data_IF_227719393095
#
_entry.id   IF_227719393095
#
_cell.length_a   1.000
_cell.length_b   1.000
_cell.length_c   1.000
_cell.angle_alpha   90.00
_cell.angle_beta   90.00
_cell.angle_gamma   90.00
#
_symmetry.space_group_name_H-M   'P 1'
#
loop_
_entity.id
_entity.type
_entity.pdbx_description
1 polymer ?
#
# COMPACT_ATOMS: atom_id res chain seq x y z
N UNK A 1 2.59 10.28 4.15
CA UNK A 1 3.26 8.98 4.71
C UNK A 1 4.46 10.00 5.56
N UNK A 2 4.82 11.12 4.89
CA UNK A 2 5.91 11.70 5.74
C UNK A 2 5.10 11.77 6.87
N UNK A 3 3.89 12.78 7.17
CA UNK A 3 3.60 12.67 8.59
C UNK A 3 3.35 11.86 9.33
N UNK A 4 3.58 10.87 9.29
CA UNK A 4 3.47 9.04 10.10
C UNK A 4 4.97 9.12 10.50
N UNK A 5 5.94 9.16 8.88
CA UNK A 5 7.55 8.94 9.83
C UNK A 5 8.08 10.08 10.48
N UNK A 6 7.32 11.41 10.64
CA UNK A 6 7.79 12.51 11.45
C UNK A 6 7.07 12.02 13.20
N UNK A 7 5.93 11.86 12.92
CA UNK A 7 5.48 11.25 14.27
C UNK A 7 6.12 10.65 15.17
N UNK A 8 6.35 9.03 14.02
CA UNK A 8 6.86 8.10 15.06
C UNK A 8 8.82 8.59 15.11
N UNK A 9 8.94 9.25 14.05
CA UNK A 9 10.63 10.18 14.80
C UNK A 9 10.51 11.04 16.15
N UNK A 10 8.72 11.41 16.35
CA UNK A 10 8.63 12.45 17.65
C UNK A 10 8.22 11.54 18.78
N UNK A 11 8.00 10.23 18.67
CA UNK A 11 7.81 9.27 19.29
C UNK A 11 8.96 8.07 19.55
N UNK A 12 10.29 8.66 19.68
CA UNK A 12 11.45 7.93 20.00
C UNK A 12 11.53 6.64 18.13
N UNK A 13 11.04 6.72 17.54
CA UNK A 13 11.62 5.84 16.49
C UNK A 13 12.76 6.35 15.69
N UNK A 14 13.76 5.30 14.50
CA UNK A 14 14.15 6.06 13.61
C UNK A 14 13.42 5.63 12.42
N UNK A 15 13.03 6.28 11.67
CA UNK A 15 12.00 6.23 10.23
C UNK A 15 12.63 6.24 9.04
N UNK A 16 12.55 5.73 7.92
CA UNK A 16 12.71 5.21 6.95
C UNK A 16 11.67 5.46 5.55
N UNK A 17 11.36 6.67 4.99
CA UNK A 17 10.60 6.44 3.64
C UNK A 17 11.08 6.53 2.24
N UNK A 18 10.88 5.47 1.49
CA UNK A 18 12.30 5.44 0.24
C UNK A 18 10.69 5.33 -0.75
N UNK A 19 11.01 5.61 -2.26
CA UNK A 19 10.51 5.75 -3.36
C UNK A 19 10.63 4.16 -4.17
N UNK A 20 9.65 3.56 -4.39
CA UNK A 20 9.57 2.29 -4.81
C UNK A 20 10.46 2.34 -6.76
N UNK A 21 10.87 1.31 -6.96
CA UNK A 21 11.90 1.78 -7.76
C UNK A 21 10.64 1.87 -9.29
N UNK A 22 10.86 2.76 -10.00
CA UNK A 22 10.34 2.85 -11.04
C UNK A 22 9.44 4.24 -10.86
N UNK A 23 9.29 4.81 -9.56
CA UNK A 23 8.66 6.16 -8.97
C UNK A 23 9.51 7.24 -8.44
N UNK A 24 8.85 7.92 -8.03
CA UNK A 24 9.47 9.15 -7.52
C UNK A 24 10.96 9.57 -7.69
N UNK A 25 11.52 9.78 -7.01
CA UNK A 25 13.12 9.85 -7.21
C UNK A 25 13.87 8.51 -7.28
N UNK A 26 13.26 7.85 -6.88
CA UNK A 26 14.13 6.32 -7.55
C UNK A 26 14.59 6.11 -8.80
N UNK A 27 15.57 5.26 -8.86
CA UNK A 27 15.96 4.69 -10.89
C UNK A 27 14.89 3.57 -10.82
N UNK A 28 15.40 3.15 -12.46
CA UNK A 28 14.20 2.09 -12.51
C UNK A 28 13.88 2.94 -13.81
N UNK A 29 13.47 1.69 -14.99
CA UNK A 29 12.97 1.96 -16.32
C UNK A 29 11.98 0.84 -16.78
N UNK A 30 10.59 1.15 -17.15
CA UNK A 30 10.41 2.55 -18.03
C UNK A 30 9.54 2.64 -16.30
N UNK A 31 9.44 4.04 -16.09
CA UNK A 31 8.55 4.39 -15.16
C UNK A 31 7.35 4.50 -14.94
N UNK A 32 6.66 4.24 -13.95
CA UNK A 32 5.12 4.46 -13.25
C UNK A 32 4.79 2.78 -13.72
N UNK A 33 5.83 2.00 -13.43
CA UNK A 33 5.54 0.56 -13.68
C UNK A 33 5.38 -0.29 -12.11
N UNK A 34 4.16 -0.30 -12.01
CA UNK A 34 4.09 -1.52 -10.49
C UNK A 34 4.26 -2.96 -10.60
N UNK A 35 5.18 -3.73 -10.17
CA UNK A 35 5.61 -5.14 -10.36
C UNK A 35 5.81 -5.28 -8.37
N UNK A 36 4.50 -6.38 -8.39
CA UNK A 36 4.43 -6.65 -6.77
C UNK A 36 5.61 -7.51 -6.27
N UNK A 37 6.15 -8.62 -7.17
CA UNK A 37 7.28 -9.38 -6.46
C UNK A 37 8.86 -8.33 -6.73
N UNK A 38 8.59 -7.13 -7.50
CA UNK A 38 9.98 -6.61 -7.36
C UNK A 38 10.15 -4.61 -6.26
N UNK A 39 8.72 -4.68 -5.90
CA UNK A 39 8.25 -4.01 -4.78
C UNK A 39 8.83 -4.40 -3.47
N UNK A 40 8.30 -5.69 -3.31
CA UNK A 40 9.01 -6.87 -2.00
C UNK A 40 10.54 -6.63 -1.86
N UNK A 41 11.01 -6.84 -3.41
CA UNK A 41 12.58 -6.77 -3.28
C UNK A 41 12.73 -5.24 -2.90
N UNK A 42 12.47 -4.01 -2.72
CA UNK A 42 12.87 -2.95 -2.79
C UNK A 42 12.70 -2.91 -1.14
N UNK A 43 11.46 -3.89 -0.40
CA UNK A 43 10.91 -3.16 1.14
C UNK A 43 11.94 -4.03 1.78
N UNK A 44 12.69 -5.27 1.02
CA UNK A 44 13.90 -6.15 1.36
C UNK A 44 14.85 -5.57 1.56
N UNK A 45 15.38 -4.48 0.54
CA UNK A 45 16.66 -3.61 0.46
C UNK A 45 16.33 -2.61 1.51
N UNK A 46 14.96 -2.04 1.83
CA UNK A 46 15.45 -0.62 2.73
C UNK A 46 15.37 -1.38 4.16
N UNK A 47 14.75 -2.85 4.42
CA UNK A 47 15.28 -3.56 5.74
C UNK A 47 16.90 -4.13 6.07
N UNK A 48 17.44 -4.29 4.92
CA UNK A 48 18.72 -4.46 5.31
C UNK A 48 19.56 -3.23 5.31
N UNK A 49 18.88 -2.20 4.08
CA UNK A 49 19.74 -0.75 4.40
C UNK A 49 19.55 -0.11 5.89
N UNK A 50 18.50 -0.46 6.51
CA UNK A 50 17.84 -0.26 7.63
C UNK A 50 18.93 -1.19 9.16
N UNK A 51 19.04 -2.15 8.70
CA UNK A 51 19.81 -2.91 9.46
C UNK A 51 21.02 -2.94 9.82
N UNK A 52 21.90 -2.10 9.02
CA UNK A 52 22.96 -1.87 8.41
C UNK A 52 23.35 -0.35 8.93
N UNK A 53 22.77 0.20 9.78
CA UNK A 53 22.53 1.92 10.55
C UNK A 53 23.17 1.65 11.76
N UNK A 54 24.34 2.21 12.31
CA UNK A 54 25.12 2.19 13.04
C UNK A 54 24.73 2.06 14.72
N UNK A 55 23.35 3.01 14.43
CA UNK A 55 22.58 3.37 15.76
C UNK A 55 21.17 2.44 15.73
N UNK A 56 20.70 1.72 14.67
CA UNK A 56 19.59 0.80 14.34
C UNK A 56 19.54 -0.58 15.26
N UNK A 57 18.89 -0.83 15.96
CA UNK A 57 18.90 -2.33 16.88
C UNK A 57 18.21 -2.77 15.13
N UNK A 58 18.74 -3.76 14.62
CA UNK A 58 18.39 -4.90 14.03
C UNK A 58 17.09 -5.89 14.11
N UNK A 59 17.18 -6.27 15.68
CA UNK A 59 15.89 -7.23 15.67
C UNK A 59 14.67 -6.13 16.37
N UNK A 60 14.82 -4.86 16.03
CA UNK A 60 13.67 -3.86 16.32
C UNK A 60 13.12 -3.35 15.02
N UNK A 61 12.95 -3.56 14.05
CA UNK A 61 12.58 -3.04 12.63
C UNK A 61 11.32 -3.34 12.27
N UNK A 62 10.22 -2.42 12.93
CA UNK A 62 9.12 -2.57 12.08
C UNK A 62 8.55 -2.08 10.36
N UNK A 63 7.81 -2.29 10.12
CA UNK A 63 7.07 -2.34 8.89
C UNK A 63 5.86 -1.80 9.00
N UNK A 64 5.86 -0.03 8.09
CA UNK A 64 4.51 0.69 8.34
C UNK A 64 4.34 0.95 6.34
N UNK A 65 2.60 0.18 6.28
CA UNK A 65 2.34 0.62 4.63
C UNK A 65 0.95 1.01 4.70
N UNK A 66 0.40 2.00 3.48
CA UNK A 66 -0.79 1.97 3.40
C UNK A 66 -1.47 2.06 2.26
N UNK A 67 -2.37 1.23 2.24
CA UNK A 67 -3.30 0.69 0.99
C UNK A 67 -2.63 -0.40 0.06
N UNK A 68 -1.92 -0.28 -1.35
CA UNK A 68 -1.08 -1.63 -1.91
C UNK A 68 0.34 -1.59 -0.95
N UNK A 69 0.78 -0.82 -0.25
CA UNK A 69 1.68 -1.01 0.61
C UNK A 69 1.52 -1.44 1.89
N UNK A 70 0.35 -1.72 2.62
CA UNK A 70 -0.11 -1.69 3.76
C UNK A 70 -0.34 -3.58 3.18
N UNK A 71 -0.63 -3.90 2.39
CA UNK A 71 -0.75 -5.23 1.76
C UNK A 71 0.81 -6.02 1.65
N UNK A 72 1.89 -4.96 0.71
CA UNK A 72 3.11 -5.63 1.05
C UNK A 72 3.72 -5.72 2.26
N UNK A 73 3.78 -4.88 3.41
CA UNK A 73 4.15 -5.06 4.33
C UNK A 73 4.07 -6.40 5.21
N UNK A 74 2.65 -6.70 5.20
CA UNK A 74 1.82 -7.81 5.57
C UNK A 74 3.19 -8.90 4.96
N UNK A 75 2.55 -9.01 3.56
CA UNK A 75 3.45 -9.99 2.61
C UNK A 75 5.28 -9.83 2.81
N UNK A 76 5.94 -8.98 3.33
CA UNK A 76 6.76 -8.63 3.54
C UNK A 76 7.51 -9.72 4.79
N UNK A 77 6.99 -9.27 6.08
CA UNK A 77 7.34 -9.81 7.24
C UNK A 77 6.47 -11.28 7.29
N UNK A 78 6.00 -11.68 5.92
CA UNK A 78 5.75 -13.36 6.38
C UNK A 78 6.89 -13.69 5.41
N UNK A 79 7.54 -13.32 4.62
CA UNK A 79 8.76 -13.82 3.99
C UNK A 79 10.19 -13.57 5.25
N UNK A 80 10.26 -12.22 6.02
CA UNK A 80 11.49 -11.97 6.60
C UNK A 80 10.92 -12.59 7.95
N UNK A 81 10.90 -13.06 9.10
CA UNK A 81 10.86 -13.54 10.70
C UNK A 81 11.19 -12.60 10.96
N UNK A 82 12.50 -12.10 11.24
CA UNK A 82 13.00 -11.33 11.73
C UNK A 82 12.58 -9.71 12.10
N UNK A 83 11.45 -9.07 11.20
CA UNK A 83 10.48 -7.92 11.63
C UNK A 83 9.97 -8.55 12.89
N UNK A 84 10.00 -7.14 13.53
CA UNK A 84 9.61 -7.21 15.04
C UNK A 84 8.11 -6.47 15.39
N UNK A 85 7.54 -5.96 14.19
CA UNK A 85 6.58 -5.34 14.30
C UNK A 85 5.87 -5.37 12.68
N UNK A 86 4.36 -4.93 12.55
CA UNK A 86 3.83 -4.83 11.34
C UNK A 86 2.20 -3.63 11.43
N UNK A 87 2.39 -2.51 11.13
CA UNK A 87 1.42 -2.12 11.24
C UNK A 87 0.91 -1.65 9.58
N UNK A 88 -0.46 -2.49 9.07
CA UNK A 88 -1.09 -2.28 7.98
C UNK A 88 -2.72 -1.32 7.57
N UNK A 89 -2.20 -0.11 7.28
CA UNK A 89 -3.71 0.57 7.18
C UNK A 89 -4.10 0.79 6.17
N UNK A 90 -5.50 0.82 6.20
CA UNK A 90 -6.31 0.10 4.72
C UNK A 90 -6.12 -0.85 3.64
N UNK A 91 -5.32 -1.78 4.21
CA UNK A 91 -4.60 -2.92 3.18
C UNK A 91 -5.33 -2.99 2.40
N UNK A 92 -4.76 -3.26 1.24
CA UNK A 92 -5.22 -3.54 -0.43
C UNK A 92 -5.10 -5.22 0.05
N UNK A 93 -6.37 -6.27 0.14
CA UNK A 93 -5.95 -7.90 0.37
C UNK A 93 -6.80 -8.27 -0.84
N UNK A 94 -6.92 -7.98 -2.36
CA UNK A 94 -6.42 -8.12 -3.44
C UNK A 94 -7.95 -7.96 -3.85
N UNK A 95 -8.88 -7.86 -4.89
CA UNK A 95 -9.76 -6.85 -5.58
C UNK A 95 -11.01 -7.77 -4.87
N UNK A 96 -12.29 -6.73 -4.66
CA UNK A 96 -13.70 -7.69 -4.70
C UNK A 96 -14.11 -7.86 -5.58
N UNK A 97 -14.93 -9.16 -5.67
CA UNK A 97 -15.45 -9.82 -7.11
C UNK A 97 -15.92 -9.39 -7.81
N UNK A 98 -16.88 -7.52 -7.65
CA UNK A 98 -17.58 -7.05 -7.80
C UNK A 98 -17.06 -5.44 -7.85
N UNK A 99 -16.21 -4.79 -9.00
CA UNK A 99 -16.02 -3.61 -8.32
C UNK A 99 -17.56 -2.76 -8.78
N UNK A 100 -18.19 -1.99 -7.82
CA UNK A 100 -19.41 -1.33 -7.63
C UNK A 100 -19.20 0.30 -8.81
N UNK A 101 -19.68 0.60 -9.47
CA UNK A 101 -19.90 1.55 -10.17
C UNK A 101 -18.87 1.11 -11.55
N UNK A 102 -18.34 0.48 -11.95
CA UNK A 102 -17.93 -0.12 -13.21
C UNK A 102 -19.01 -0.28 -14.33
N UNK A 103 -19.04 0.23 -15.60
CA UNK A 103 -19.86 -0.97 -16.05
C UNK A 103 -19.46 -1.94 -17.47
N UNK A 104 -19.92 -2.74 -17.76
CA UNK A 104 -19.29 -3.65 -18.77
C UNK A 104 -18.12 -3.42 -19.62
N UNK A 105 -18.61 -1.76 -20.47
CA UNK A 105 -18.23 -1.66 -21.29
C UNK A 105 -16.55 -0.82 -20.82
N UNK A 106 -16.74 -0.32 -19.61
CA UNK A 106 -15.73 0.04 -18.90
C UNK A 106 -14.49 -1.05 -18.39
N UNK A 107 -15.05 -1.77 -18.28
CA UNK A 107 -13.95 -3.20 -17.46
C UNK A 107 -13.47 -3.89 -18.61
N UNK A 108 -14.56 -3.95 -20.38
CA UNK A 108 -13.78 -4.71 -21.38
C UNK A 108 -12.82 -3.67 -21.74
N UNK A 109 -12.91 -2.12 -21.90
CA UNK A 109 -11.85 -1.09 -22.15
C UNK A 109 -10.45 -1.54 -21.12
N UNK A 110 -10.87 -1.33 -19.64
CA UNK A 110 -9.86 -1.98 -18.85
C UNK A 110 -8.77 -3.10 -19.17
N UNK A 111 -9.67 -4.30 -19.69
CA UNK A 111 -9.00 -5.71 -19.83
C UNK A 111 -8.34 -5.39 -21.68
N UNK A 112 -8.47 -4.64 -22.37
CA UNK A 112 -8.04 -4.40 -23.18
C UNK A 112 -6.93 -3.23 -23.50
N UNK A 113 -6.69 -2.40 -22.54
CA UNK A 113 -5.54 -1.84 -22.26
C UNK A 113 -4.60 -2.42 -21.36
N UNK A 114 -4.77 -3.30 -20.31
CA UNK A 114 -3.59 -4.41 -19.42
C UNK A 114 -3.41 -5.06 -20.65
N UNK A 115 -4.29 -5.74 -21.87
CA UNK A 115 -3.71 -6.55 -22.60
C UNK A 115 -2.85 -5.88 -23.33
N UNK A 116 -3.09 -4.92 -23.98
CA UNK A 116 -2.31 -4.32 -25.01
C UNK A 116 -0.51 -3.83 -24.49
N UNK A 117 -0.89 -3.24 -22.81
CA UNK A 117 0.20 -3.12 -22.15
C UNK A 117 1.17 -3.86 -21.64
N UNK A 118 0.41 -4.61 -21.55
CA UNK A 118 1.56 -6.38 -21.51
C UNK A 118 1.97 -6.80 -22.51
N UNK A 119 1.72 -7.00 -23.83
CA UNK A 119 2.44 -7.34 -24.71
C UNK A 119 3.20 -6.41 -25.45
N UNK A 120 3.11 -5.08 -25.42
CA UNK A 120 3.98 -3.78 -24.82
C UNK A 120 5.13 -3.90 -24.06
N UNK A 121 4.83 -5.09 -23.05
CA UNK A 121 5.87 -4.95 -21.95
C UNK A 121 6.77 -6.35 -22.32
N UNK A 122 5.87 -6.80 -22.70
CA UNK A 122 7.10 -8.62 -23.37
C UNK A 122 7.74 -8.05 -24.56
N UNK A 123 7.27 -7.12 -25.52
CA UNK A 123 8.27 -6.40 -26.48
C UNK A 123 9.34 -5.29 -26.42
N UNK A 124 9.73 -5.17 -24.88
CA UNK A 124 10.41 -4.21 -24.30
C UNK A 124 10.23 -2.67 -24.74
N UNK A 125 8.94 -2.29 -24.76
CA UNK A 125 8.52 -1.07 -25.37
C UNK A 125 8.28 -0.53 -24.93
N UNK A 126 7.89 1.09 -24.43
CA UNK A 126 7.24 1.98 -24.10
C UNK A 126 5.76 1.72 -23.20
N UNK A 127 5.74 1.71 -21.72
CA UNK A 127 4.16 1.21 -21.22
C UNK A 127 2.81 2.54 -22.34
N UNK A 128 1.93 1.78 -22.51
CA UNK A 128 0.58 2.51 -22.22
C UNK A 128 0.56 3.05 -21.05
N UNK A 129 0.25 4.32 -20.80
CA UNK A 129 -0.06 4.60 -19.11
C UNK A 129 -1.59 4.87 -19.26
N UNK A 130 -2.38 4.99 -18.09
CA UNK A 130 -3.23 5.29 -17.90
C UNK A 130 -3.40 5.98 -16.20
N UNK A 131 -4.15 7.31 -16.19
CA UNK A 131 -4.44 7.50 -14.26
C UNK A 131 -4.78 6.74 -13.56
N UNK A 132 -3.85 7.30 -12.73
CA UNK A 132 -4.47 6.04 -11.25
C UNK A 132 -5.26 6.43 -11.13
N UNK A 133 -5.85 7.80 -10.63
CA UNK A 133 -6.83 8.37 -10.42
C UNK A 133 -7.61 8.90 -11.38
N UNK A 134 -8.99 8.86 -11.58
CA UNK A 134 -9.62 9.34 -12.74
C UNK A 134 -10.93 10.40 -12.39
N UNK A 135 -11.54 10.70 -13.03
CA UNK A 135 -13.45 11.09 -12.39
C UNK A 135 -13.91 9.83 -12.83
N UNK A 136 -15.48 9.87 -12.68
CA UNK A 136 -16.75 8.72 -12.56
C UNK A 136 -16.57 8.79 -14.27
N UNK A 137 -16.64 7.31 -14.73
CA UNK A 137 -16.53 7.19 -16.25
C UNK A 137 -15.02 7.25 -16.51
N UNK A 138 -14.42 8.19 -16.69
CA UNK A 138 -13.06 7.50 -17.02
C UNK A 138 -12.02 6.40 -16.76
N UNK A 139 -11.52 5.69 -17.61
CA UNK A 139 -10.64 4.36 -18.16
C UNK A 139 -9.67 5.06 -16.85
N UNK A 140 -9.06 4.82 -16.12
CA UNK A 140 -8.77 4.84 -14.56
C UNK A 140 -8.23 3.72 -13.91
N UNK A 141 -7.19 3.25 -12.99
CA UNK A 141 -7.40 2.00 -12.09
C UNK A 141 -8.56 2.92 -11.12
N UNK A 142 -8.26 3.65 -10.06
CA UNK A 142 -9.41 3.89 -8.95
C UNK A 142 -10.18 5.31 -9.92
N UNK A 143 -11.57 5.23 -9.38
CA UNK A 143 -12.51 6.82 -9.60
C UNK A 143 -13.39 6.67 -8.88
N UNK A 144 -13.93 8.48 -8.31
CA UNK A 144 -14.27 8.28 -7.67
C UNK A 144 -13.87 10.22 -6.60
N UNK A 145 -14.93 10.41 -6.63
CA UNK A 145 -14.83 12.16 -5.68
C UNK A 145 -13.74 12.18 -4.87
N UNK A 146 -13.71 10.85 -3.92
CA UNK A 146 -12.68 11.30 -2.84
C UNK A 146 -11.18 10.72 -2.98
N UNK A 147 -11.16 10.05 -4.06
CA UNK A 147 -9.82 9.55 -4.89
C UNK A 147 -9.37 11.04 -5.36
N UNK A 148 -10.23 11.66 -5.89
CA UNK A 148 -9.51 13.03 -6.91
C UNK A 148 -9.33 13.77 -6.02
N UNK A 149 -9.84 14.03 -4.89
CA UNK A 149 -9.25 15.23 -3.48
C UNK A 149 -8.71 14.59 -2.71
N UNK A 150 -8.55 13.23 -2.76
CA UNK A 150 -6.97 12.80 -1.97
C UNK A 150 -5.63 13.49 -2.62
N UNK A 151 -5.78 13.03 -3.67
CA UNK A 151 -5.24 13.14 -5.00
C UNK A 151 -4.93 14.51 -5.23
N UNK A 152 -5.79 15.63 -5.16
CA UNK A 152 -5.69 16.68 -5.70
C UNK A 152 -4.74 17.82 -4.19
N UNK A 153 -4.92 17.13 -3.40
CA UNK A 153 -4.41 17.63 -1.64
C UNK A 153 -2.66 17.18 -1.71
N UNK A 154 -1.88 16.07 -2.76
CA UNK A 154 -1.20 15.49 -2.97
C UNK A 154 -0.27 16.31 -3.88
N UNK A 155 0.29 17.31 -3.14
CA UNK A 155 1.58 17.97 -3.59
C UNK A 155 2.94 17.40 -3.36
N UNK A 156 3.77 17.01 -4.69
CA UNK A 156 5.22 16.56 -4.48
C UNK A 156 5.36 16.97 -6.57
N UNK A 157 7.07 17.25 -6.39
CA UNK A 157 7.49 17.16 -7.56
C UNK A 157 7.49 16.44 -8.16
N UNK A 158 7.65 15.30 -7.66
CA UNK A 158 7.44 13.61 -8.33
C UNK A 158 6.52 12.70 -8.78
N UNK A 159 5.35 13.24 -8.36
CA UNK A 159 4.58 12.57 -8.21
C UNK A 159 3.70 13.31 -9.76
N UNK A 160 2.81 11.73 -10.22
CA UNK A 160 2.11 11.53 -11.52
C UNK A 160 0.86 10.95 -11.55
N UNK A 161 -0.20 11.21 -11.88
CA UNK A 161 -1.23 10.95 -11.99
C UNK A 161 -1.06 9.85 -13.40
N UNK A 162 -0.38 8.76 -12.63
CA UNK A 162 0.40 7.53 -14.49
C UNK A 162 0.41 6.39 -13.95
N UNK A 163 0.08 5.19 -14.56
CA UNK A 163 0.63 3.95 -14.28
C UNK A 163 0.66 3.15 -15.33
N UNK A 164 0.94 2.34 -15.54
CA UNK A 164 1.25 1.02 -16.55
C UNK A 164 0.17 -0.03 -16.09
N UNK A 165 -0.91 -0.12 -16.84
CA UNK A 165 -1.91 -1.04 -16.66
C UNK A 165 -1.93 -2.34 -16.62
N UNK A 166 -0.95 -3.13 -16.90
CA UNK A 166 -0.49 -4.06 -16.54
C UNK A 166 -0.20 -4.64 -15.17
N UNK A 167 -0.03 -3.76 -14.73
CA UNK A 167 -0.19 -3.98 -13.17
C UNK A 167 -1.20 -4.62 -12.74
N UNK A 168 -1.98 -4.36 -13.10
CA UNK A 168 -3.40 -5.04 -12.87
C UNK A 168 -3.40 -6.24 -12.98
N UNK A 169 -2.96 -6.94 -13.90
CA UNK A 169 -2.53 -8.12 -13.60
C UNK A 169 -2.01 -8.98 -12.79
N UNK A 170 -0.96 -8.11 -12.35
CA UNK A 170 -0.20 -8.88 -11.07
C UNK A 170 -1.30 -8.52 -9.76
N UNK A 171 -1.82 -7.41 -9.69
CA UNK A 171 -2.42 -7.09 -8.47
C UNK A 171 -3.58 -7.97 -8.32
N UNK A 172 -4.14 -8.37 -9.53
CA UNK A 172 -5.72 -9.63 -9.40
C UNK A 172 -5.42 -10.84 -8.63
N UNK A 173 -3.90 -10.79 -9.01
CA UNK A 173 -3.19 -12.33 -8.67
C UNK A 173 -2.61 -12.28 -6.69
N UNK A 174 -2.76 -10.77 -6.46
CA UNK A 174 -2.10 -10.64 -4.99
C UNK A 174 -2.81 -10.52 -4.04
N UNK A 175 -2.89 -11.59 -3.20
CA UNK A 175 -3.62 -11.75 -2.15
C UNK A 175 -2.44 -11.57 -0.93
N UNK A 176 -2.24 -10.74 -0.35
CA UNK A 176 -1.91 -10.78 1.19
C UNK A 176 -2.33 -11.47 2.56
N UNK A 177 -3.47 -11.81 2.40
CA UNK A 177 -4.39 -12.71 3.07
C UNK A 177 -4.07 -14.27 3.36
N UNK A 178 -2.93 -14.44 2.20
CA UNK A 178 -2.46 -15.88 1.74
C UNK A 178 -0.76 -15.68 2.61
N UNK A 179 -0.57 -14.55 2.77
CA UNK A 179 0.47 -14.56 3.85
C UNK A 179 0.04 -14.14 5.03
N UNK A 180 -1.07 -13.98 5.75
CA UNK A 180 -1.11 -12.87 6.72
C UNK A 180 -0.43 -14.30 8.25
N UNK A 181 -0.90 -15.74 7.75
CA UNK A 181 -0.71 -16.44 8.45
C UNK A 181 0.84 -17.16 9.08
N UNK A 182 1.24 -16.98 8.20
CA UNK A 182 3.23 -16.78 8.64
C UNK A 182 3.58 -15.89 8.73
N UNK A 183 2.88 -14.48 9.05
CA UNK A 183 3.46 -13.21 10.03
C UNK A 183 3.55 -13.67 11.19
N UNK A 184 4.87 -13.56 12.15
CA UNK A 184 5.07 -14.12 13.54
C UNK A 184 5.02 -13.18 14.56
N UNK A 185 5.17 -11.57 14.00
CA UNK A 185 5.52 -10.43 15.04
C UNK A 185 3.75 -10.76 15.22
N UNK A 186 3.82 -8.83 16.04
CA UNK A 186 2.19 -8.78 16.23
C UNK A 186 2.04 -7.49 14.68
N UNK A 187 0.62 -7.77 14.52
CA UNK A 187 0.31 -7.07 13.38
C UNK A 187 -0.53 -5.98 13.52
N UNK A 188 -0.85 -4.95 13.80
CA UNK A 188 -1.95 -3.79 13.44
C UNK A 188 -2.20 -4.05 12.32
N UNK A 189 -4.03 -4.09 12.25
CA UNK A 189 -4.74 -3.19 11.00
C UNK A 189 -5.37 -2.13 11.07
N UNK A 190 -5.40 -1.14 10.50
CA UNK A 190 -6.58 0.19 10.89
C UNK A 190 -7.11 -0.33 9.37
N UNK A 191 -8.33 -0.33 9.69
CA UNK A 191 -9.41 -0.25 9.13
C UNK A 191 -10.46 0.29 8.73
N UNK A 192 -11.13 1.34 7.40
CA UNK A 192 -12.64 2.07 6.96
C UNK A 192 -13.48 1.38 7.44
N UNK A 193 -14.43 1.90 8.30
CA UNK A 193 -15.22 1.08 7.60
C UNK A 193 -16.93 1.22 7.12
N UNK A 194 -16.48 2.50 6.20
CA UNK A 194 -17.03 3.18 5.25
C UNK A 194 -15.99 2.69 3.76
N UNK A 195 -14.97 2.16 3.89
CA UNK A 195 -13.68 1.67 2.96
C UNK A 195 -14.45 1.23 1.59
N UNK A 196 -14.80 1.99 0.51
CA UNK A 196 -15.25 0.89 -0.93
C UNK A 196 -14.35 0.50 -1.80
N UNK A 197 -13.10 0.52 -1.49
CA UNK A 197 -11.78 0.38 -2.33
C UNK A 197 -10.94 -1.13 -1.45
N UNK A 198 -10.76 -1.18 -0.32
CA UNK A 198 -10.19 -2.00 0.28
C UNK A 198 -11.67 -3.31 0.73
N UNK A 199 -13.01 -2.93 1.06
CA UNK A 199 -13.29 -3.53 2.03
C UNK A 199 -13.71 -3.89 3.43
N UNK A 200 -14.43 -3.52 4.01
CA UNK A 200 -13.74 -3.69 5.40
C UNK A 200 -14.07 -5.06 5.51
N UNK A 201 -14.69 -6.38 4.97
CA UNK A 201 -14.93 -7.43 5.28
C UNK A 201 -13.66 -8.37 4.98
N UNK A 202 -12.36 -7.87 4.11
CA UNK A 202 -11.12 -8.31 3.39
C UNK A 202 -10.51 -7.54 4.77
N UNK A 203 -10.33 -6.88 4.84
CA UNK A 203 -9.47 -6.30 6.19
C UNK A 203 -9.73 -6.82 7.50
N UNK A 204 -10.56 -6.85 7.82
CA UNK A 204 -10.78 -7.45 8.99
C UNK A 204 -10.61 -9.27 8.78
N UNK A 205 -10.96 -10.10 7.88
CA UNK A 205 -10.36 -10.83 7.36
C UNK A 205 -8.52 -11.23 7.69
N UNK A 206 -8.01 -10.35 6.96
CA UNK A 206 -6.71 -10.20 7.24
C UNK A 206 -6.04 -10.40 8.19
N UNK A 207 -6.83 -9.52 9.21
CA UNK A 207 -6.23 -9.35 10.78
C UNK A 207 -6.26 -10.54 11.05
N UNK A 208 -7.81 -11.00 11.07
CA UNK A 208 -8.03 -12.43 11.77
C UNK A 208 -7.01 -13.38 11.41
N UNK A 209 -6.91 -13.03 10.26
CA UNK A 209 -5.77 -14.62 8.96
C UNK A 209 -4.43 -14.50 10.05
N UNK A 210 -3.61 -13.40 10.92
CA UNK A 210 -2.35 -13.74 11.25
C UNK A 210 -2.91 -14.32 13.22
N UNK A 211 -1.49 -14.68 13.30
CA UNK A 211 -1.57 -15.16 14.62
C UNK A 211 -1.22 -14.23 16.16
N UNK A 212 -1.14 -13.08 15.40
CA UNK A 212 -0.69 -12.20 16.20
C UNK A 212 -1.41 -10.89 15.54
N UNK A 213 -3.05 -10.60 15.30
CA UNK A 213 -3.11 -9.85 14.48
C UNK A 213 -4.62 -8.85 15.42
N UNK A 214 -4.05 -7.46 15.33
CA UNK A 214 -4.92 -6.82 16.18
C UNK A 214 -5.71 -5.62 15.35
N UNK A 215 -6.92 -5.71 15.44
CA UNK A 215 -7.86 -4.62 14.50
C UNK A 215 -8.15 -3.41 15.16
N UNK A 216 -8.24 -1.96 14.61
CA UNK A 216 -8.87 -1.04 14.70
C UNK A 216 -9.71 -0.58 13.84
N UNK A 217 -10.62 -0.16 14.23
CA UNK A 217 -11.70 0.46 13.15
C UNK A 217 -12.15 1.97 13.41
N UNK A 218 -12.56 2.07 12.24
CA UNK A 218 -12.57 4.55 12.03
C UNK A 218 -13.82 4.31 11.32
N UNK A 219 -14.68 4.91 11.54
CA UNK A 219 -15.78 5.15 11.26
C UNK A 219 -16.11 6.23 10.13
N UNK A 220 -15.03 6.19 8.88
CA UNK A 220 -14.28 6.72 8.07
C UNK A 220 -14.36 6.05 6.43
N UNK A 221 -14.49 6.39 5.40
CA UNK A 221 -13.94 6.07 4.28
C UNK A 221 -12.43 5.79 3.83
N UNK A 222 -11.77 4.98 2.89
CA UNK A 222 -10.26 5.13 2.37
C UNK A 222 -9.55 6.46 2.30
N UNK A 223 -9.96 7.24 1.99
CA UNK A 223 -9.23 8.83 1.56
C UNK A 223 -9.41 9.34 2.82
N UNK A 224 -10.40 9.44 3.99
CA UNK A 224 -10.81 10.16 4.66
C UNK A 224 -9.41 9.74 5.61
N UNK A 225 -8.75 8.67 5.82
CA UNK A 225 -7.36 8.40 6.39
C UNK A 225 -6.25 9.10 6.14
N UNK A 226 -6.58 10.13 5.09
CA UNK A 226 -5.69 10.96 4.72
C UNK A 226 -5.44 12.99 5.36
N UNK A 227 -6.70 12.66 6.02
CA UNK A 227 -7.67 14.34 6.41
C UNK A 227 -6.74 14.37 7.46
N UNK A 228 -6.37 15.71 7.53
CA UNK A 228 -5.41 15.46 8.97
C UNK A 228 -5.82 15.14 10.35
N UNK A 229 -6.99 15.57 10.69
CA UNK A 229 -7.62 15.10 11.81
C UNK A 229 -8.00 13.53 12.05
N UNK A 230 -8.28 12.97 11.24
CA UNK A 230 -8.58 11.59 11.29
C UNK A 230 -7.12 10.73 11.21
N UNK A 231 -6.07 11.13 10.15
CA UNK A 231 -4.68 11.21 10.16
C UNK A 231 -3.92 10.92 11.23
N UNK A 232 -4.06 12.09 12.12
CA UNK A 232 -3.41 12.32 13.22
C UNK A 232 -4.08 11.21 14.21
N UNK A 233 -5.09 10.87 14.70
CA UNK A 233 -5.63 9.94 15.31
C UNK A 233 -5.08 9.05 15.16
N UNK A 234 -5.43 8.25 14.03
CA UNK A 234 -4.84 7.13 13.35
C UNK A 234 -3.45 6.73 13.96
N UNK A 235 -1.90 7.62 13.54
CA UNK A 235 -1.19 7.90 14.07
C UNK A 235 -0.70 7.62 15.37
N UNK A 236 -1.64 8.25 16.05
CA UNK A 236 -1.86 8.49 17.33
C UNK A 236 -1.58 6.63 18.09
N UNK A 237 -3.04 5.96 17.48
CA UNK A 237 -2.81 4.67 17.84
C UNK A 237 -2.26 3.43 17.61
N UNK A 238 -1.30 4.15 15.87
CA UNK A 238 -0.45 3.09 15.74
C UNK A 238 1.05 3.54 16.12
N UNK A 239 1.31 4.55 16.79
CA UNK A 239 2.38 4.85 17.91
C UNK A 239 2.38 4.19 19.11
N UNK A 240 1.34 4.29 19.41
CA UNK A 240 0.66 3.81 20.78
C UNK A 240 1.10 1.97 20.72
N UNK A 241 0.80 1.74 19.65
CA UNK A 241 0.87 -0.10 19.21
C UNK A 241 2.53 -0.16 19.24
N UNK A 242 3.21 0.65 18.48
CA UNK A 242 4.95 0.57 18.59
C UNK A 242 5.17 1.01 20.03
N UNK A 243 4.96 1.83 20.64
CA UNK A 243 5.40 1.57 21.91
C UNK A 243 4.97 0.43 22.95
N UNK A 244 4.03 -0.08 22.55
CA UNK A 244 3.45 -1.24 23.41
C UNK A 244 4.43 -2.23 23.31
N UNK A 245 4.71 -2.20 21.56
CA UNK A 245 5.28 -3.62 21.22
C UNK A 245 6.86 -3.80 20.80
N UNK A 246 7.33 -2.50 21.30
CA UNK A 246 8.86 -2.48 21.09
C UNK A 246 9.57 -1.48 21.81
N UNK A 247 8.90 -0.66 22.80
CA UNK A 247 9.40 0.27 23.53
C UNK A 247 9.76 -0.52 25.07
#
# INVERSE_FOLDING_TARGET
MLAAAEAFAAAGFHTLTFDYRSFGESGGRPRQVVSIGRQLADIAAAVACARGVDDVDPARIALWGTSLGGGHVVAAAARDHEIAAVIAQIPFNGFPRRVQGRSPLSTLRLLAVMAEDWCRGMLHRQPRYIPAVGAPGELAVMTGEGAQRAVAGMVSPTWRNQVAPRALIEMMRYRPIDFAARVRCPLLVCMGTEDAETTPERVAALAAAAPQGELLEYPVGHFEFYADDVRDRVIADQSAFLTRVLG
#
